data_IF_311958428221
#
_entry.id   IF_311958428221
#
_cell.length_a   1.000
_cell.length_b   1.000
_cell.length_c   1.000
_cell.angle_alpha   90.00
_cell.angle_beta   90.00
_cell.angle_gamma   90.00
#
_symmetry.space_group_name_H-M   'P 1'
#
loop_
_entity.id
_entity.type
_entity.pdbx_description
1 polymer ?
#
# COMPACT_ATOMS: atom_id res chain seq x y z
N UNK A 1 -97.83 4.33 -8.93
CA UNK A 1 -96.55 3.80 -8.80
C UNK A 1 -95.62 3.72 -8.30
N UNK A 2 -95.71 3.31 -7.10
CA UNK A 2 -94.98 3.46 -5.83
C UNK A 2 -93.64 3.29 -5.63
N UNK A 3 -92.96 4.77 -5.16
CA UNK A 3 -91.67 5.00 -4.68
C UNK A 3 -91.56 3.54 -2.95
N UNK A 4 -91.32 2.47 -3.67
CA UNK A 4 -90.49 1.48 -2.95
C UNK A 4 -89.35 1.88 -2.00
N UNK A 5 -89.33 2.96 -1.27
CA UNK A 5 -88.56 3.18 -0.37
C UNK A 5 -87.77 1.86 0.38
N UNK A 6 -86.84 1.23 -0.73
CA UNK A 6 -85.90 0.22 -0.13
C UNK A 6 -84.70 0.41 1.06
N UNK A 7 -85.96 0.48 2.34
CA UNK A 7 -85.26 0.65 3.47
C UNK A 7 -84.12 -0.81 4.36
N UNK A 8 -83.35 -0.15 3.96
CA UNK A 8 -81.70 -0.86 4.65
C UNK A 8 -82.54 -2.56 5.76
N UNK A 9 -82.39 -3.34 5.53
CA UNK A 9 -82.75 -5.01 6.66
C UNK A 9 -82.00 -4.66 7.57
N UNK A 10 -80.95 -4.28 7.84
CA UNK A 10 -79.84 -4.13 8.73
C UNK A 10 -79.75 -2.80 9.62
N UNK A 11 -80.25 -2.02 9.30
CA UNK A 11 -80.27 -0.58 9.96
C UNK A 11 -80.76 -1.19 11.35
N UNK A 12 -79.78 -1.17 12.64
CA UNK A 12 -80.65 -1.17 13.57
C UNK A 12 -80.85 -0.18 14.30
N UNK A 13 -80.96 1.23 13.92
CA UNK A 13 -81.37 2.24 14.48
C UNK A 13 -82.29 3.31 14.78
N UNK A 14 -83.00 2.86 14.08
CA UNK A 14 -83.98 3.70 12.83
C UNK A 14 -85.55 3.25 12.51
N UNK A 15 -85.91 2.15 13.70
CA UNK A 15 -87.04 1.91 14.22
C UNK A 15 -87.92 2.94 14.67
N UNK A 16 -88.93 3.72 15.13
CA UNK A 16 -89.55 3.99 16.56
C UNK A 16 -89.98 2.34 16.76
N UNK A 17 -90.14 2.09 18.00
CA UNK A 17 -90.56 0.83 19.05
C UNK A 17 -91.95 0.37 18.48
N UNK A 18 -92.15 -0.30 17.92
CA UNK A 18 -93.23 -1.17 17.76
C UNK A 18 -94.28 -1.23 18.78
N UNK A 19 -95.70 -1.50 18.71
CA UNK A 19 -96.06 -2.36 20.38
C UNK A 19 -95.48 -3.02 21.13
N UNK A 20 -95.14 -3.97 20.37
CA UNK A 20 -93.89 -4.85 21.12
C UNK A 20 -92.91 -4.67 22.00
N UNK A 21 -92.22 -3.61 21.41
CA UNK A 21 -91.07 -2.42 21.61
C UNK A 21 -91.59 -1.77 23.00
N UNK A 22 -92.15 -1.36 22.70
CA UNK A 22 -93.59 -0.97 24.33
C UNK A 22 -93.95 -1.58 25.62
N UNK A 23 -94.06 -2.91 25.25
CA UNK A 23 -94.67 -3.91 26.02
C UNK A 23 -93.25 -4.50 26.60
N UNK A 24 -92.09 -4.89 25.94
CA UNK A 24 -90.94 -5.16 26.38
C UNK A 24 -90.26 -4.07 27.50
N UNK A 25 -90.21 -3.08 26.99
CA UNK A 25 -89.87 -1.42 27.89
C UNK A 25 -90.56 -1.67 28.92
N UNK A 26 -92.28 -2.09 29.03
CA UNK A 26 -93.04 -2.15 30.05
C UNK A 26 -92.33 -3.31 31.10
N UNK A 27 -92.28 -4.19 30.35
CA UNK A 27 -92.00 -5.68 30.95
C UNK A 27 -90.46 -5.55 31.97
N UNK A 28 -89.29 -4.79 31.18
CA UNK A 28 -88.59 -4.57 31.91
C UNK A 28 -88.44 -3.63 32.72
N UNK A 29 -89.16 -2.59 33.06
CA UNK A 29 -89.66 -1.32 33.91
C UNK A 29 -90.36 -2.60 35.19
N UNK A 30 -91.37 -2.72 34.75
CA UNK A 30 -91.95 -3.99 35.61
C UNK A 30 -91.25 -4.56 36.39
N UNK A 31 -89.55 -5.03 35.83
CA UNK A 31 -89.01 -5.99 36.49
C UNK A 31 -89.26 -7.70 36.36
N UNK A 32 -90.38 -7.94 35.51
CA UNK A 32 -90.67 -9.50 34.77
C UNK A 32 -89.63 -9.81 34.17
N UNK A 33 -88.52 -8.78 33.26
CA UNK A 33 -87.72 -8.85 32.73
C UNK A 33 -86.22 -8.69 32.99
N UNK A 34 -85.67 -8.91 33.78
CA UNK A 34 -83.84 -8.32 34.16
C UNK A 34 -83.21 -8.20 32.91
N UNK A 35 -82.60 -6.81 32.23
CA UNK A 35 -81.93 -7.06 31.61
C UNK A 35 -80.77 -7.53 31.52
N UNK A 36 -81.11 -8.27 30.45
CA UNK A 36 -79.57 -9.05 30.43
C UNK A 36 -78.09 -8.49 30.35
N UNK A 37 -77.52 -8.05 31.53
CA UNK A 37 -76.33 -7.56 31.33
C UNK A 37 -75.49 -8.05 29.80
N UNK A 38 -74.86 -6.80 29.23
CA UNK A 38 -73.78 -7.45 27.69
C UNK A 38 -73.34 -8.22 28.23
N UNK A 39 -72.88 -8.02 29.68
CA UNK A 39 -71.22 -9.04 30.17
C UNK A 39 -71.68 -10.70 30.67
N UNK A 40 -73.00 -10.64 31.01
CA UNK A 40 -73.61 -12.08 30.35
C UNK A 40 -73.76 -12.81 29.00
N UNK A 41 -73.97 -11.95 28.29
CA UNK A 41 -73.77 -12.28 27.18
C UNK A 41 -72.39 -12.51 26.16
N UNK A 42 -71.76 -11.60 26.46
CA UNK A 42 -70.04 -11.61 26.58
C UNK A 42 -69.54 -13.19 27.27
N UNK A 43 -69.57 -13.33 28.90
CA UNK A 43 -69.54 -14.41 29.22
C UNK A 43 -69.79 -15.81 28.79
N UNK A 44 -70.88 -15.95 28.11
CA UNK A 44 -71.80 -17.13 27.98
C UNK A 44 -70.97 -17.29 26.12
N UNK A 45 -70.72 -16.30 25.47
CA UNK A 45 -70.45 -16.21 24.15
C UNK A 45 -68.45 -16.82 24.33
N UNK A 46 -67.94 -16.37 25.21
CA UNK A 46 -66.46 -17.02 25.56
C UNK A 46 -66.53 -18.47 25.99
N UNK A 47 -67.67 -18.62 26.70
CA UNK A 47 -67.95 -20.03 27.25
C UNK A 47 -68.39 -20.92 25.67
N UNK A 48 -69.29 -21.11 25.43
CA UNK A 48 -69.27 -21.54 24.03
C UNK A 48 -67.92 -21.09 22.67
N UNK A 49 -67.26 -20.38 22.91
CA UNK A 49 -66.21 -20.39 22.07
C UNK A 49 -64.95 -21.09 22.39
N UNK A 50 -64.91 -21.46 24.05
CA UNK A 50 -64.15 -22.44 24.18
C UNK A 50 -64.43 -24.19 24.69
N UNK A 51 -66.09 -24.20 24.57
CA UNK A 51 -66.62 -25.63 24.32
C UNK A 51 -66.63 -26.27 23.03
N UNK A 52 -66.97 -24.94 22.14
CA UNK A 52 -67.06 -25.53 20.79
C UNK A 52 -65.78 -25.76 19.97
N UNK A 53 -65.69 -26.83 19.05
CA UNK A 53 -64.19 -27.47 17.91
C UNK A 53 -64.47 -26.12 17.13
N UNK A 54 -65.72 -26.12 16.97
CA UNK A 54 -65.52 -25.24 15.03
C UNK A 54 -65.07 -23.71 15.43
N UNK A 55 -65.79 -22.90 16.62
CA UNK A 55 -65.52 -21.45 16.93
C UNK A 55 -64.08 -21.91 17.20
N UNK A 56 -63.59 -22.63 17.62
CA UNK A 56 -61.30 -22.88 18.42
C UNK A 56 -61.05 -22.55 16.77
N UNK A 57 -61.07 -23.49 15.88
CA UNK A 57 -60.96 -24.06 14.46
C UNK A 57 -61.17 -22.42 13.55
N UNK A 58 -62.33 -21.86 13.86
CA UNK A 58 -62.60 -20.45 12.94
C UNK A 58 -61.54 -19.24 13.04
N UNK A 59 -61.29 -19.32 15.04
CA UNK A 59 -60.46 -18.10 15.47
C UNK A 59 -58.62 -18.68 15.19
N UNK A 60 -58.23 -19.93 14.99
CA UNK A 60 -57.03 -20.35 14.29
C UNK A 60 -57.21 -19.68 12.70
N UNK A 61 -57.80 -20.28 12.18
CA UNK A 61 -58.21 -19.58 10.86
C UNK A 61 -58.08 -18.08 10.28
N UNK A 62 -58.89 -17.37 11.43
CA UNK A 62 -58.86 -16.04 11.30
C UNK A 62 -57.30 -15.49 11.72
N UNK A 63 -56.86 -15.87 12.63
CA UNK A 63 -55.23 -15.62 13.15
C UNK A 63 -54.57 -16.13 11.84
N UNK A 64 -54.30 -17.27 11.56
CA UNK A 64 -53.58 -17.82 9.96
C UNK A 64 -53.91 -16.72 8.65
N UNK A 65 -55.11 -16.21 8.85
CA UNK A 65 -55.39 -15.10 7.77
C UNK A 65 -54.40 -13.88 8.22
N UNK A 66 -54.80 -13.36 8.85
CA UNK A 66 -54.21 -12.22 9.62
C UNK A 66 -52.94 -11.71 9.69
N UNK A 67 -52.05 -13.63 9.72
CA UNK A 67 -50.43 -13.32 9.90
C UNK A 67 -50.03 -13.44 8.06
N UNK A 68 -50.84 -14.08 7.45
CA UNK A 68 -50.76 -14.17 6.16
C UNK A 68 -50.85 -13.19 5.51
N UNK A 69 -51.61 -11.90 5.99
CA UNK A 69 -52.03 -10.57 4.97
C UNK A 69 -50.47 -9.88 5.49
N UNK A 70 -50.28 -10.02 6.54
CA UNK A 70 -48.98 -9.11 6.87
C UNK A 70 -47.70 -9.55 6.48
N UNK A 71 -47.85 -11.07 6.13
CA UNK A 71 -46.17 -11.49 5.57
C UNK A 71 -46.56 -11.50 4.01
N UNK A 72 -47.72 -11.42 3.18
CA UNK A 72 -47.73 -10.92 2.37
C UNK A 72 -47.36 -8.97 1.77
N UNK A 73 -48.17 -8.07 2.95
CA UNK A 73 -47.35 -7.25 3.29
C UNK A 73 -45.57 -6.71 3.15
N UNK A 74 -45.41 -7.73 3.67
CA UNK A 74 -43.68 -8.05 4.62
C UNK A 74 -43.33 -7.43 2.65
N UNK A 75 -43.98 -8.97 1.73
CA UNK A 75 -43.48 -9.79 0.77
C UNK A 75 -43.27 -8.63 -0.25
N UNK A 76 -44.30 -7.78 -0.45
CA UNK A 76 -44.60 -6.89 -0.98
C UNK A 76 -43.44 -5.14 -1.37
N UNK A 77 -43.45 -5.51 0.01
CA UNK A 77 -42.45 -4.01 0.51
C UNK A 77 -40.77 -4.55 0.24
N UNK A 78 -40.63 -5.70 0.19
CA UNK A 78 -39.16 -6.72 0.18
C UNK A 78 -39.04 -6.46 -1.38
N UNK A 79 -40.02 -6.87 -2.58
CA UNK A 79 -39.78 -6.74 -3.91
C UNK A 79 -40.15 -5.01 -3.96
N UNK A 80 -40.63 -4.27 -3.68
CA UNK A 80 -41.04 -2.83 -4.12
C UNK A 80 -39.46 -3.07 -3.39
N UNK A 81 -38.60 -3.09 -2.38
CA UNK A 81 -37.02 -1.97 -2.34
C UNK A 81 -36.31 -3.37 -3.59
N UNK A 82 -36.69 -4.10 -3.68
CA UNK A 82 -35.31 -4.92 -4.54
C UNK A 82 -35.79 -4.43 -5.98
N UNK A 83 -36.64 -4.42 -6.22
CA UNK A 83 -37.04 -3.28 -7.61
C UNK A 83 -36.59 -2.13 -7.71
N UNK A 84 -36.46 -1.19 -6.64
CA UNK A 84 -36.36 -0.02 -6.49
C UNK A 84 -34.45 -0.22 -6.73
N UNK A 85 -33.83 -1.18 -5.89
CA UNK A 85 -32.06 -1.37 -5.97
C UNK A 85 -31.63 -1.41 -7.13
N UNK A 86 -32.76 -1.94 -7.74
CA UNK A 86 -32.08 -2.93 -9.17
C UNK A 86 -31.91 -1.48 -10.02
N UNK A 87 -33.57 -0.85 -9.80
CA UNK A 87 -33.54 0.36 -10.61
C UNK A 87 -32.63 1.63 -10.43
N UNK A 88 -32.19 1.54 -9.55
CA UNK A 88 -31.58 2.89 -8.66
C UNK A 88 -31.04 3.50 -9.18
N UNK A 89 -30.12 2.98 -9.66
CA UNK A 89 -28.89 3.48 -11.01
C UNK A 89 -29.14 4.34 -12.22
N UNK A 90 -30.94 4.16 -12.31
CA UNK A 90 -31.33 5.31 -13.48
C UNK A 90 -32.74 6.06 -12.62
N UNK A 91 -33.10 5.52 -12.12
CA UNK A 91 -34.01 6.54 -11.38
C UNK A 91 -33.73 7.47 -10.21
N UNK A 92 -32.75 7.11 -9.53
CA UNK A 92 -32.41 7.86 -8.47
C UNK A 92 -31.80 9.14 -9.37
N UNK A 93 -32.14 10.29 -9.12
CA UNK A 93 -32.07 11.59 -9.57
C UNK A 93 -30.59 11.89 -9.14
N UNK A 94 -29.91 11.78 -7.94
CA UNK A 94 -28.70 11.88 -7.27
C UNK A 94 -27.79 11.23 -7.75
N UNK A 95 -28.17 9.69 -8.27
CA UNK A 95 -27.06 8.66 -9.22
C UNK A 95 -26.69 8.92 -10.34
N UNK A 96 -27.96 9.48 -10.99
CA UNK A 96 -27.94 10.19 -12.38
C UNK A 96 -26.84 11.41 -12.35
N UNK A 97 -27.40 12.27 -11.55
CA UNK A 97 -26.65 13.54 -11.82
C UNK A 97 -24.80 13.46 -11.36
N UNK A 98 -24.49 12.19 -10.31
CA UNK A 98 -23.15 12.13 -10.27
C UNK A 98 -22.41 11.06 -11.55
N UNK A 99 -23.54 10.59 -12.75
CA UNK A 99 -23.03 10.09 -13.56
C UNK A 99 -22.80 10.85 -14.63
N UNK A 100 -23.60 11.91 -14.51
CA UNK A 100 -23.85 13.39 -15.78
C UNK A 100 -22.30 14.05 -15.14
N UNK A 101 -21.66 13.95 -13.42
CA UNK A 101 -20.80 15.28 -13.38
C UNK A 101 -19.44 14.58 -13.94
N UNK A 102 -19.66 12.97 -13.53
CA UNK A 102 -18.21 12.06 -14.26
C UNK A 102 -18.33 12.24 -15.66
N UNK A 103 -18.93 11.98 -16.28
CA UNK A 103 -19.11 11.90 -17.92
C UNK A 103 -18.64 13.51 -18.43
N UNK A 104 -19.20 14.79 -17.81
CA UNK A 104 -18.55 15.96 -18.51
C UNK A 104 -17.42 15.79 -17.77
N UNK A 105 -17.04 15.40 -16.84
CA UNK A 105 -15.07 15.95 -16.12
C UNK A 105 -14.39 15.19 -17.23
N UNK A 106 -14.49 13.22 -17.04
CA UNK A 106 -14.08 12.89 -18.13
C UNK A 106 -13.89 14.06 -20.09
N UNK A 107 -14.82 14.25 -20.45
CA UNK A 107 -15.28 14.70 -21.63
C UNK A 107 -14.43 16.09 -21.84
N UNK A 108 -14.58 16.84 -20.18
CA UNK A 108 -13.52 18.04 -20.34
C UNK A 108 -11.67 17.24 -20.19
N UNK A 109 -11.38 16.71 -19.76
CA UNK A 109 -10.15 15.89 -19.94
C UNK A 109 -9.88 15.64 -21.50
N UNK A 110 -10.52 14.71 -22.36
CA UNK A 110 -10.46 14.65 -23.35
C UNK A 110 -10.74 15.95 -24.11
N UNK A 111 -11.41 16.74 -23.93
CA UNK A 111 -10.90 18.10 -24.77
C UNK A 111 -9.37 18.89 -24.36
N UNK A 112 -9.43 18.81 -23.31
CA UNK A 112 -7.92 19.39 -23.13
C UNK A 112 -6.91 18.81 -23.39
N UNK A 113 -6.97 17.66 -23.94
CA UNK A 113 -6.03 16.71 -24.27
C UNK A 113 -6.16 16.59 -26.00
N UNK A 114 -7.09 17.03 -26.82
CA UNK A 114 -7.15 17.15 -27.71
C UNK A 114 -6.50 18.83 -27.85
N UNK A 115 -6.94 19.97 -27.41
CA UNK A 115 -6.56 20.96 -27.44
C UNK A 115 -4.89 20.65 -27.05
N UNK A 116 -4.41 19.85 -26.14
CA UNK A 116 -3.18 19.78 -26.24
C UNK A 116 -2.43 19.01 -27.78
N UNK A 117 -2.82 18.16 -27.88
CA UNK A 117 -2.38 17.10 -29.27
C UNK A 117 -1.59 17.93 -30.15
N UNK A 118 -2.05 19.31 -30.41
CA UNK A 118 -1.83 19.88 -31.83
C UNK A 118 0.32 20.29 -30.93
N UNK A 119 0.13 21.17 -29.37
CA UNK A 119 1.47 21.53 -29.16
C UNK A 119 1.81 20.20 -28.73
N UNK A 120 1.52 18.79 -28.44
CA UNK A 120 2.22 17.92 -28.23
C UNK A 120 3.19 17.48 -29.20
N UNK A 121 2.33 17.26 -30.21
CA UNK A 121 2.55 17.20 -32.22
C UNK A 121 3.73 17.76 -32.09
N UNK A 122 3.87 19.32 -32.10
CA UNK A 122 4.73 20.32 -32.31
C UNK A 122 6.18 19.91 -31.57
N UNK A 123 6.09 19.76 -30.31
CA UNK A 123 7.12 19.56 -29.14
C UNK A 123 7.70 18.10 -29.97
N UNK A 124 6.70 16.95 -30.16
CA UNK A 124 7.55 15.81 -30.78
C UNK A 124 8.34 16.28 -32.34
N UNK A 125 7.75 16.92 -33.13
CA UNK A 125 7.95 17.11 -34.56
C UNK A 125 9.58 18.21 -34.00
N UNK A 126 9.60 19.02 -33.50
CA UNK A 126 10.49 19.43 -33.32
C UNK A 126 11.72 18.38 -32.97
N UNK A 127 12.51 18.30 -33.44
CA UNK A 127 13.91 17.51 -32.61
C UNK A 127 14.52 18.01 -31.78
N UNK A 128 14.57 17.98 -30.82
CA UNK A 128 14.95 18.57 -29.34
C UNK A 128 16.47 19.15 -29.83
N UNK A 129 16.59 20.29 -29.67
CA UNK A 129 17.83 21.03 -30.11
C UNK A 129 18.93 21.18 -29.06
N UNK A 130 19.69 20.16 -28.49
CA UNK A 130 21.16 20.37 -28.07
C UNK A 130 22.19 19.80 -28.94
N UNK A 131 23.44 19.79 -28.16
CA UNK A 131 24.61 19.65 -29.51
C UNK A 131 24.49 18.04 -29.86
N UNK A 132 23.90 17.88 -30.72
CA UNK A 132 23.53 16.39 -31.44
C UNK A 132 25.00 16.09 -32.76
N UNK A 133 25.40 14.77 -32.78
CA UNK A 133 26.13 14.63 -33.97
C UNK A 133 24.87 14.14 -35.20
N UNK A 134 24.75 15.17 -36.46
CA UNK A 134 24.11 14.45 -37.36
C UNK A 134 24.52 13.07 -38.21
N UNK A 135 23.99 12.72 -37.96
CA UNK A 135 24.12 10.87 -38.59
C UNK A 135 22.91 10.80 -39.64
N UNK A 136 23.18 10.15 -40.65
CA UNK A 136 22.40 9.86 -41.86
C UNK A 136 21.90 8.13 -40.97
N UNK A 137 20.39 8.09 -41.17
CA UNK A 137 19.54 7.13 -40.40
C UNK A 137 20.44 5.85 -40.85
N UNK A 138 20.71 5.25 -42.02
CA UNK A 138 21.28 4.11 -42.13
C UNK A 138 22.68 3.86 -40.76
N UNK A 139 23.57 4.45 -40.59
CA UNK A 139 24.42 4.27 -40.07
C UNK A 139 23.89 4.77 -38.36
N UNK A 140 23.11 4.89 -38.19
CA UNK A 140 22.52 5.19 -36.80
C UNK A 140 22.67 4.04 -35.94
N UNK A 141 22.17 2.35 -36.42
CA UNK A 141 22.58 0.92 -35.82
C UNK A 141 24.26 0.86 -35.66
N UNK A 142 25.11 1.31 -36.35
CA UNK A 142 26.39 1.26 -36.48
C UNK A 142 27.37 1.69 -35.29
N UNK A 143 26.55 3.49 -35.27
CA UNK A 143 26.92 4.26 -34.56
C UNK A 143 26.33 3.85 -32.83
N UNK A 144 24.89 3.26 -32.85
CA UNK A 144 24.36 3.37 -31.29
C UNK A 144 25.70 1.52 -30.84
N UNK A 145 26.40 1.29 -31.44
CA UNK A 145 26.84 0.02 -31.26
C UNK A 145 28.60 0.19 -31.19
N UNK A 146 28.95 0.88 -31.67
CA UNK A 146 30.28 1.73 -31.66
C UNK A 146 30.90 2.98 -30.64
N UNK A 147 29.72 3.27 -30.33
CA UNK A 147 29.95 4.47 -29.00
C UNK A 147 30.02 3.87 -27.72
N UNK A 148 29.08 2.71 -27.31
CA UNK A 148 29.47 2.21 -26.03
C UNK A 148 30.58 1.29 -25.85
N UNK A 149 31.33 1.20 -26.75
CA UNK A 149 32.81 0.39 -27.12
C UNK A 149 33.81 1.57 -27.14
N UNK A 150 33.60 2.54 -27.40
CA UNK A 150 34.43 3.81 -27.78
C UNK A 150 35.06 4.90 -26.39
N UNK A 151 33.04 4.61 -25.49
CA UNK A 151 33.73 5.24 -24.41
C UNK A 151 35.04 4.79 -23.33
N UNK A 152 34.86 3.60 -22.67
CA UNK A 152 36.18 3.22 -22.03
C UNK A 152 37.20 3.12 -22.89
N UNK A 153 37.22 3.46 -24.07
CA UNK A 153 39.01 3.54 -24.95
C UNK A 153 39.15 5.16 -24.71
N UNK A 154 37.95 6.17 -24.76
CA UNK A 154 38.31 7.76 -24.44
C UNK A 154 38.71 8.02 -23.03
N UNK A 155 38.45 7.16 -22.05
CA UNK A 155 38.55 7.38 -20.82
C UNK A 155 40.08 6.91 -20.64
N UNK A 156 40.21 5.96 -21.26
CA UNK A 156 41.29 5.53 -20.68
C UNK A 156 42.29 5.92 -21.62
N UNK A 157 42.29 7.13 -22.34
CA UNK A 157 42.80 7.39 -23.71
C UNK A 157 43.94 8.58 -23.14
N UNK A 158 44.01 9.00 -21.88
CA UNK A 158 44.52 10.03 -21.17
C UNK A 158 46.01 8.85 -20.20
N UNK A 159 44.92 7.73 -20.07
CA UNK A 159 46.15 6.98 -19.20
C UNK A 159 47.06 6.41 -20.02
N UNK A 160 46.19 5.58 -21.37
CA UNK A 160 47.19 5.13 -22.43
C UNK A 160 48.59 6.02 -23.06
N UNK A 161 48.46 7.62 -23.72
CA UNK A 161 49.12 8.87 -23.86
C UNK A 161 49.99 8.95 -22.69
N UNK A 162 49.77 8.73 -20.97
CA UNK A 162 50.95 9.10 -20.24
C UNK A 162 51.87 7.92 -20.15
N UNK A 163 51.08 6.87 -20.14
CA UNK A 163 51.73 5.40 -20.32
C UNK A 163 52.97 5.50 -21.57
N UNK A 164 52.60 6.11 -23.09
CA UNK A 164 53.44 5.97 -23.84
C UNK A 164 54.27 7.28 -23.70
N UNK A 165 54.05 8.35 -22.66
CA UNK A 165 54.52 9.23 -22.60
C UNK A 165 55.98 8.81 -21.78
N UNK A 166 55.36 8.47 -20.69
CA UNK A 166 56.23 7.80 -19.66
C UNK A 166 57.61 6.38 -20.34
N UNK A 167 56.54 5.66 -20.95
CA UNK A 167 57.42 4.48 -22.48
C UNK A 167 58.42 5.40 -22.95
N UNK A 168 58.31 6.10 -23.65
CA UNK A 168 58.87 7.17 -24.17
C UNK A 168 59.94 8.31 -23.87
N UNK A 169 59.89 8.65 -22.43
CA UNK A 169 60.67 9.39 -21.19
C UNK A 169 61.33 8.69 -20.54
N UNK A 170 61.16 7.12 -20.54
CA UNK A 170 61.85 6.16 -19.47
C UNK A 170 62.84 5.42 -20.54
N UNK A 171 64.51 6.41 -20.58
CA UNK A 171 65.06 6.14 -21.10
C UNK A 171 66.25 5.14 -20.20
N UNK A 172 66.67 3.75 -19.88
CA UNK A 172 67.14 2.92 -19.80
C UNK A 172 68.62 3.86 -19.08
N UNK A 173 68.62 4.06 -20.35
CA UNK A 173 70.42 5.28 -20.72
C UNK A 173 70.32 5.98 -20.10
N UNK A 174 70.06 6.37 -19.10
CA UNK A 174 70.15 7.48 -18.09
C UNK A 174 71.20 7.12 -17.14
N UNK A 175 71.78 5.42 -17.31
CA UNK A 175 72.75 5.04 -16.03
C UNK A 175 72.59 5.12 -14.90
N UNK A 176 71.95 6.12 -14.41
CA UNK A 176 70.67 6.18 -13.32
C UNK A 176 70.91 4.97 -12.25
N UNK A 177 70.51 3.64 -12.97
CA UNK A 177 70.43 2.15 -12.07
C UNK A 177 71.64 1.39 -11.83
N UNK A 178 72.54 2.16 -12.97
CA UNK A 178 74.22 1.65 -12.48
C UNK A 178 74.52 2.44 -11.65
N UNK A 179 74.53 3.74 -11.44
CA UNK A 179 75.13 4.60 -10.80
C UNK A 179 74.91 3.84 -9.39
N UNK A 180 73.20 3.80 -9.31
CA UNK A 180 72.77 3.22 -8.21
C UNK A 180 73.76 2.32 -7.53
N UNK A 181 74.09 1.23 -8.22
CA UNK A 181 74.47 -0.09 -8.39
C UNK A 181 75.64 0.30 -7.88
N UNK A 182 76.55 1.04 -8.35
CA UNK A 182 77.83 1.18 -8.37
C UNK A 182 78.12 1.59 -6.59
N UNK A 183 77.47 3.27 -6.65
CA UNK A 183 76.96 3.57 -5.35
C UNK A 183 76.88 2.42 -4.39
N UNK A 184 76.45 1.90 -4.11
CA UNK A 184 75.59 0.34 -3.47
C UNK A 184 77.04 -0.19 -3.03
N UNK A 185 77.28 -0.87 -4.57
CA UNK A 185 78.82 -1.79 -4.02
C UNK A 185 79.78 -0.94 -3.69
N UNK A 186 79.61 0.27 -3.73
CA UNK A 186 80.92 0.97 -3.01
C UNK A 186 80.79 1.41 -1.94
N UNK A 187 79.60 1.63 -0.91
CA UNK A 187 79.02 1.47 0.23
C UNK A 187 79.12 0.27 0.70
N UNK A 188 79.00 -1.15 0.28
CA UNK A 188 79.43 -2.56 0.54
C UNK A 188 80.39 -2.38 1.11
N UNK A 189 81.77 -2.04 0.13
CA UNK A 189 82.65 -2.17 0.27
C UNK A 189 83.70 -1.37 0.87
N UNK A 190 83.31 -0.13 1.42
CA UNK A 190 83.55 0.38 2.49
C UNK A 190 83.24 0.16 4.21
N UNK A 191 81.69 -0.56 4.18
CA UNK A 191 81.34 -1.27 5.37
C UNK A 191 82.39 -2.49 5.56
N UNK A 192 82.76 -3.31 4.07
CA UNK A 192 83.54 -4.82 4.55
C UNK A 192 85.01 -3.83 4.75
N UNK A 193 85.45 -3.01 4.16
CA UNK A 193 87.21 -2.23 4.83
C UNK A 193 86.93 -1.91 6.10
N UNK A 194 85.61 -1.22 6.78
CA UNK A 194 85.44 -0.99 8.40
C UNK A 194 85.60 -1.93 8.91
N UNK A 195 84.27 -3.19 8.66
CA UNK A 195 84.91 -4.24 9.10
C UNK A 195 86.05 -4.77 9.54
N UNK A 196 86.98 -5.32 8.40
CA UNK A 196 88.45 -5.47 8.62
C UNK A 196 89.27 -4.44 9.17
N UNK A 197 89.25 -3.19 9.16
CA UNK A 197 89.71 -2.79 10.02
C UNK A 197 89.87 -2.61 11.44
N UNK A 198 88.02 -2.84 11.74
CA UNK A 198 87.97 -3.46 13.70
C UNK A 198 88.55 -4.68 14.38
N UNK A 199 88.08 -5.51 13.01
CA UNK A 199 88.99 -6.58 13.16
C UNK A 199 90.51 -7.08 13.77
N UNK A 200 91.09 -5.67 13.09
CA UNK A 200 92.76 -5.35 13.16
C UNK A 200 93.11 -4.99 14.38
N UNK A 201 92.33 -4.01 14.43
CA UNK A 201 92.00 -2.98 15.82
C UNK A 201 92.26 -4.05 17.03
N UNK A 202 91.11 -4.93 17.01
CA UNK A 202 90.50 -5.72 18.04
C UNK A 202 92.01 -6.40 18.04
N UNK A 203 92.52 -7.30 16.76
CA UNK A 203 93.99 -8.17 16.87
C UNK A 203 94.94 -6.78 17.58
N UNK A 204 95.79 -5.92 17.33
CA UNK A 204 96.49 -5.06 17.90
C UNK A 204 95.95 -4.93 19.68
N UNK A 205 94.62 -4.42 19.82
CA UNK A 205 94.55 -4.44 21.12
C UNK A 205 94.48 -5.95 22.21
N UNK A 206 94.11 -6.75 21.61
CA UNK A 206 94.77 -8.33 21.94
C UNK A 206 96.19 -8.49 22.08
N UNK A 207 97.01 -8.11 21.46
CA UNK A 207 98.37 -8.14 21.39
C UNK A 207 99.22 -7.04 22.39
N UNK A 208 98.64 -5.80 22.17
CA UNK A 208 98.89 -4.90 23.34
C UNK A 208 98.11 -5.55 24.85
N UNK A 209 96.94 -5.89 25.16
CA UNK A 209 96.91 -6.71 26.60
C UNK A 209 97.98 -7.81 27.08
N UNK A 210 98.07 -8.59 25.76
CA UNK A 210 99.12 -9.62 25.67
C UNK A 210 100.59 -9.04 26.40
N UNK A 211 100.97 -8.07 25.78
CA UNK A 211 102.08 -7.73 26.14
C UNK A 211 102.41 -6.48 27.40
N UNK A 212 101.35 -5.84 27.68
CA UNK A 212 100.80 -5.12 29.19
C UNK A 212 100.99 -5.97 30.26
N UNK A 213 100.01 -7.22 29.90
CA UNK A 213 99.70 -8.43 31.23
C UNK A 213 101.69 -8.77 31.33
N UNK A 214 102.41 -8.83 30.33
CA UNK A 214 103.91 -9.33 30.45
C UNK A 214 104.66 -8.90 31.62
N UNK A 215 104.09 -7.44 31.19
CA UNK A 215 105.06 -6.05 31.64
C UNK A 215 104.29 -5.85 33.27
N UNK A 216 103.13 -6.38 33.74
CA UNK A 216 102.91 -6.24 34.72
C UNK A 216 103.19 -7.01 35.77
N UNK A 217 103.49 -8.66 35.41
CA UNK A 217 104.06 -9.45 35.95
C UNK A 217 105.52 -9.11 37.16
N UNK A 218 106.48 -8.00 36.54
CA UNK A 218 107.32 -7.84 37.06
C UNK A 218 107.57 -6.80 38.08
N UNK A 219 106.31 -6.07 38.24
CA UNK A 219 106.81 -4.92 38.86
C UNK A 219 105.39 -4.61 40.09
N UNK A 220 105.87 -5.65 41.16
CA UNK A 220 105.11 -5.40 42.87
C UNK A 220 105.64 -6.64 43.42
N UNK A 221 106.85 -6.35 44.38
CA UNK A 221 106.98 -6.78 45.91
C UNK A 221 106.92 -5.72 46.76
N UNK A 222 106.00 -6.75 47.94
CA UNK A 222 106.42 -6.22 49.05
C UNK A 222 106.49 -5.40 50.39
N UNK A 223 105.32 -4.97 51.23
CA UNK A 223 105.91 -4.48 52.52
C UNK A 223 104.82 -4.84 53.38
N UNK A 224 105.67 -5.95 54.36
CA UNK A 224 104.72 -6.44 55.48
C UNK A 224 104.97 -5.26 56.62
N UNK A 225 104.73 -4.68 57.49
CA UNK A 225 103.65 -5.25 58.41
C UNK A 225 104.41 -5.08 59.94
N UNK A 226 103.63 -4.31 61.02
CA UNK A 226 103.28 -4.08 61.69
C UNK A 226 102.02 -3.60 62.28
#
# INVERSE_FOLDING_TARGET
MDTSTMLNPWASDQRPLGPYGLLIEQAELSGHLKKRRDRDIAMATDLAREQSPSLQLFQVLRQITAQRKELDKVNIEVQCRLQDKETSDITHLGTLENRIKQLNELSQHLQTVMQHKGQLKSRLQKPFVGEYLHFAAQYQRCVAEVFPMLAPILSDLQTNLDNIHWASSFSLDNGHLDQTLDELTASLAQVETGLQSLVQLRGSVSQMHRTSRSQQSTRRPKSKGR
#
